data_IF_087607295084
#
_entry.id   IF_087607295084
#
_cell.length_a   1.000
_cell.length_b   1.000
_cell.length_c   1.000
_cell.angle_alpha   90.00
_cell.angle_beta   90.00
_cell.angle_gamma   90.00
#
_symmetry.space_group_name_H-M   'P 1'
#
loop_
_entity.id
_entity.type
_entity.pdbx_description
1 polymer ?
#
# COMPACT_ATOMS: atom_id res chain seq x y z
N UNK A 1 6.63 2.67 8.53
CA UNK A 1 5.81 1.43 7.87
C UNK A 1 6.06 1.87 5.81
N UNK A 2 6.63 0.39 5.61
CA UNK A 2 6.71 0.67 4.77
C UNK A 2 5.88 -0.07 3.41
N UNK A 3 5.26 0.66 2.18
CA UNK A 3 4.03 0.36 1.60
C UNK A 3 4.69 0.07 0.36
N UNK A 4 4.41 -0.99 -0.01
CA UNK A 4 4.57 -1.60 -1.72
C UNK A 4 3.35 -2.02 -2.52
N UNK A 5 3.45 -1.13 -3.86
CA UNK A 5 2.14 -1.31 -4.57
C UNK A 5 2.66 -2.07 -5.68
N UNK A 6 2.02 -3.22 -6.26
CA UNK A 6 2.48 -3.32 -7.62
C UNK A 6 1.25 -2.91 -8.52
N UNK A 7 2.09 -2.52 -9.66
CA UNK A 7 1.15 -1.76 -10.50
C UNK A 7 0.96 -2.70 -11.99
N UNK A 8 -0.16 -3.19 -12.48
CA UNK A 8 -0.85 -3.85 -13.17
C UNK A 8 0.10 -3.59 -14.81
N UNK A 9 0.41 -4.61 -15.55
CA UNK A 9 0.99 -4.47 -16.68
C UNK A 9 2.20 -3.59 -16.67
N UNK A 10 2.99 -3.99 -15.69
CA UNK A 10 3.92 -3.46 -15.35
C UNK A 10 5.28 -3.77 -14.69
N UNK A 11 6.19 -3.50 -14.89
CA UNK A 11 7.12 -4.71 -13.95
C UNK A 11 7.32 -3.75 -12.62
N UNK A 12 6.74 -2.04 -12.58
CA UNK A 12 7.21 -1.67 -11.83
C UNK A 12 6.33 -1.27 -10.27
N UNK A 13 6.89 -1.25 -9.47
CA UNK A 13 6.52 -1.05 -7.73
C UNK A 13 6.39 0.23 -7.22
N UNK A 14 5.44 0.61 -6.36
CA UNK A 14 6.04 1.71 -6.03
C UNK A 14 5.88 1.52 -4.26
N UNK A 15 7.07 1.99 -3.86
CA UNK A 15 7.47 2.05 -2.55
C UNK A 15 7.54 3.01 -1.70
N UNK A 16 7.03 3.37 -0.55
CA UNK A 16 7.03 4.58 0.35
C UNK A 16 7.19 4.22 1.72
N UNK A 17 7.28 4.94 2.60
CA UNK A 17 7.20 4.99 3.60
C UNK A 17 5.60 5.89 4.28
N UNK A 18 4.73 5.01 5.07
CA UNK A 18 3.73 5.97 5.62
C UNK A 18 4.01 5.90 7.16
N UNK A 19 2.84 7.10 7.62
CA UNK A 19 3.47 7.30 8.71
C UNK A 19 2.17 6.75 9.38
N UNK A 20 1.18 5.69 9.23
CA UNK A 20 -0.08 5.36 9.44
C UNK A 20 0.26 3.92 9.64
N UNK A 21 -0.53 3.51 10.75
CA UNK A 21 -0.65 2.04 11.02
C UNK A 21 -0.68 1.24 9.79
N UNK A 22 -0.74 -0.33 9.96
CA UNK A 22 -0.78 -1.19 8.77
C UNK A 22 -2.31 -1.22 8.44
N UNK A 23 -2.96 -1.54 10.04
CA UNK A 23 -4.13 -1.15 9.84
C UNK A 23 -4.87 -0.13 8.85
N UNK A 24 -4.29 0.84 9.34
CA UNK A 24 -5.28 1.87 8.56
C UNK A 24 -4.84 2.03 7.13
N UNK A 25 -3.91 1.40 6.59
CA UNK A 25 -3.42 1.43 5.60
C UNK A 25 -4.36 0.40 4.66
N UNK A 26 -4.63 -0.62 5.10
CA UNK A 26 -5.00 -1.82 4.93
C UNK A 26 -6.60 -1.52 4.54
N UNK A 27 -7.18 -1.12 5.77
CA UNK A 27 -8.39 -0.65 5.84
C UNK A 27 -8.77 0.05 4.66
N UNK A 28 -8.30 1.42 4.62
CA UNK A 28 -8.45 2.42 3.38
C UNK A 28 -8.26 1.60 2.03
N UNK A 29 -7.59 0.95 1.61
CA UNK A 29 -6.79 -0.05 0.51
C UNK A 29 -8.80 -0.85 0.33
N UNK A 30 -8.98 -1.58 1.43
CA UNK A 30 -10.04 -2.61 1.92
C UNK A 30 -10.89 -1.54 1.16
N UNK A 31 -11.48 -0.52 1.79
CA UNK A 31 -12.59 0.38 1.71
C UNK A 31 -12.62 0.59 0.07
N UNK A 32 -11.83 1.22 -0.18
CA UNK A 32 -11.36 1.92 -1.93
C UNK A 32 -12.12 0.74 -2.71
N UNK A 33 -11.62 -0.73 -2.25
CA UNK A 33 -11.86 -2.01 -3.35
C UNK A 33 -13.52 -1.95 -3.43
N UNK A 34 -13.95 -2.00 -2.06
CA UNK A 34 -15.08 -2.47 -1.83
C UNK A 34 -16.22 -1.17 -2.25
N UNK A 35 -15.86 -0.46 -2.21
CA UNK A 35 -16.88 0.68 -2.81
C UNK A 35 -16.59 1.41 -4.18
N UNK A 36 -15.95 0.94 -4.86
CA UNK A 36 -15.81 0.46 -6.18
C UNK A 36 -14.89 2.28 -6.94
N UNK A 37 -14.19 2.79 -5.52
CA UNK A 37 -13.39 4.21 -5.70
C UNK A 37 -12.34 3.75 -7.46
N UNK A 38 -12.42 5.08 -7.95
CA UNK A 38 -11.54 5.14 -9.17
C UNK A 38 -9.81 5.21 -8.72
N UNK A 39 -9.88 5.46 -7.75
CA UNK A 39 -8.41 5.92 -7.46
C UNK A 39 -8.09 5.27 -5.91
N UNK A 40 -6.86 5.25 -5.03
CA UNK A 40 -6.54 5.50 -4.25
C UNK A 40 -5.07 6.21 -3.72
N UNK A 41 -5.81 7.27 -2.68
CA UNK A 41 -4.47 7.97 -2.61
C UNK A 41 -3.72 7.57 -1.15
N UNK A 42 -2.08 7.85 -1.28
CA UNK A 42 -1.57 7.63 -0.29
C UNK A 42 -0.44 8.81 0.24
N UNK A 43 -0.28 8.89 1.31
CA UNK A 43 0.36 10.16 1.48
C UNK A 43 2.09 9.23 2.40
N UNK A 44 2.88 9.88 1.99
CA UNK A 44 4.10 9.11 2.61
C UNK A 44 4.87 10.48 3.89
N UNK A 45 5.50 9.72 4.70
CA UNK A 45 6.13 10.79 5.94
C UNK A 45 6.43 11.79 5.26
N UNK A 46 7.29 12.26 4.15
CA UNK A 46 7.53 13.63 3.32
C UNK A 46 6.76 14.44 3.13
N UNK A 47 5.25 14.01 2.97
CA UNK A 47 4.45 14.94 2.43
C UNK A 47 3.75 14.71 0.65
N UNK A 48 4.82 13.62 0.43
CA UNK A 48 4.58 13.89 -0.95
C UNK A 48 3.13 12.59 -1.41
N UNK A 49 2.35 13.01 -2.39
CA UNK A 49 0.95 12.05 -2.55
C UNK A 49 1.20 11.46 -3.36
N UNK A 50 0.71 10.47 -3.48
CA UNK A 50 0.87 9.40 -4.05
C UNK A 50 -0.91 8.73 -5.17
N UNK A 51 -1.35 9.00 -6.04
CA UNK A 51 -2.63 8.84 -6.32
C UNK A 51 -2.41 7.62 -7.51
N UNK A 52 -3.20 6.59 -7.14
CA UNK A 52 -3.01 5.64 -7.89
C UNK A 52 -4.28 4.39 -8.27
N UNK A 53 -4.76 4.54 -10.04
CA UNK A 53 -5.50 4.20 -10.00
C UNK A 53 -6.09 2.51 -9.44
N UNK A 54 -7.08 2.31 -8.76
CA UNK A 54 -7.48 1.47 -8.19
C UNK A 54 -7.79 0.14 -9.44
N UNK A 55 -7.82 0.36 -10.53
CA UNK A 55 -7.76 -0.57 -11.51
C UNK A 55 -6.53 -1.12 -12.12
N UNK A 56 -5.65 -0.43 -11.59
CA UNK A 56 -4.25 -0.63 -11.56
C UNK A 56 -3.68 -1.34 -11.04
N UNK A 57 -4.18 -1.88 -9.52
CA UNK A 57 -3.66 -2.13 -8.23
C UNK A 57 -3.22 -3.38 -8.61
N UNK A 58 -1.98 -4.44 -8.64
CA UNK A 58 -2.13 -5.60 -8.92
C UNK A 58 -2.11 -6.20 -6.99
N UNK A 59 -1.33 -5.34 -6.09
CA UNK A 59 -1.37 -6.24 -5.27
C UNK A 59 -0.89 -4.43 -4.09
N UNK A 60 -1.17 -4.59 -2.59
CA UNK A 60 -0.53 -3.55 -2.16
C UNK A 60 -0.05 -4.34 -0.77
N UNK A 61 1.11 -4.55 -0.75
CA UNK A 61 1.85 -4.82 0.56
C UNK A 61 1.81 -4.03 1.45
N UNK A 62 1.46 -4.28 2.82
CA UNK A 62 2.01 -3.57 4.02
C UNK A 62 2.98 -4.40 4.91
N UNK A 63 4.15 -3.70 5.27
CA UNK A 63 4.92 -4.31 6.00
C UNK A 63 5.17 -3.63 7.55
N UNK A 64 5.51 -4.78 8.42
CA UNK A 64 5.97 -3.69 9.81
C UNK A 64 7.55 -4.34 9.77
N UNK A 65 8.29 -3.59 10.54
CA UNK A 65 9.86 -3.94 10.72
C UNK A 65 9.49 -5.30 11.54
N UNK A 66 9.10 -5.55 12.25
CA UNK A 66 9.22 -6.85 13.34
C UNK A 66 8.85 -7.96 12.55
N UNK A 67 7.71 -7.78 12.01
CA UNK A 67 6.76 -9.00 11.30
C UNK A 67 7.47 -9.82 10.12
N UNK A 68 8.19 -8.78 9.36
CA UNK A 68 8.69 -9.33 8.38
C UNK A 68 10.27 -10.58 8.82
N UNK A 69 10.72 -9.97 9.84
CA UNK A 69 11.99 -11.10 10.71
C UNK A 69 11.51 -12.44 11.54
N UNK A 70 10.40 -11.48 11.59
CA UNK A 70 9.78 -13.32 12.82
C UNK A 70 9.13 -14.28 11.84
N UNK A 71 9.02 -13.53 10.86
CA UNK A 71 7.96 -13.87 10.45
C UNK A 71 8.54 -15.09 9.50
N UNK A 72 8.60 -15.31 9.42
CA UNK A 72 8.30 -15.61 8.59
C UNK A 72 8.95 -16.56 8.83
N UNK A 73 9.14 -16.37 9.28
CA UNK A 73 9.81 -17.48 9.28
C UNK A 73 9.27 -18.63 9.71
N UNK A 74 9.05 -18.04 9.75
CA UNK A 74 8.62 -19.12 10.26
C UNK A 74 8.59 -19.91 10.12
#
# INVERSE_FOLDING_TARGET
MEIRIGITNTARELNFESGQSAEAVAAAVASALESGQPAVTFTDVKGNTYIVPTAAIAFVEVGTEESRRVGFVA
#
